data_IF_864707194590
#
_entry.id   IF_864707194590
#
_cell.length_a   1.000
_cell.length_b   1.000
_cell.length_c   1.000
_cell.angle_alpha   90.00
_cell.angle_beta   90.00
_cell.angle_gamma   90.00
#
_symmetry.space_group_name_H-M   'P 1'
#
loop_
_entity.id
_entity.type
_entity.pdbx_description
1 polymer ?
#
# COMPACT_ATOMS: atom_id res chain seq x y z
N UNK A 1 5.15 6.45 -12.87
CA UNK A 1 4.73 7.79 -12.31
C UNK A 1 4.65 7.32 -10.85
N UNK A 2 5.13 7.76 -9.33
CA UNK A 2 4.46 7.60 -7.81
C UNK A 2 3.06 8.20 -7.84
N UNK A 3 2.33 7.37 -7.40
CA UNK A 3 1.13 7.60 -7.12
C UNK A 3 1.00 8.79 -5.48
N UNK A 4 -0.02 9.57 -5.60
CA UNK A 4 0.61 10.86 -4.82
C UNK A 4 -0.37 10.83 -3.79
N UNK A 5 0.32 10.36 -3.01
CA UNK A 5 -0.89 9.68 -1.68
C UNK A 5 -1.50 11.31 -0.69
N UNK A 6 -0.35 11.94 -0.94
CA UNK A 6 -0.85 13.44 -0.13
C UNK A 6 -1.77 14.17 -0.56
N UNK A 7 -2.14 14.30 -2.07
CA UNK A 7 -3.22 14.62 -2.73
C UNK A 7 -4.59 13.63 -2.70
N UNK A 8 -4.14 12.50 -2.43
CA UNK A 8 -5.73 12.08 -1.88
C UNK A 8 -6.06 11.87 -0.93
N UNK A 9 -5.22 11.88 0.06
CA UNK A 9 -5.63 12.15 1.37
C UNK A 9 -6.04 13.67 1.67
N UNK A 10 -5.54 14.62 1.05
CA UNK A 10 -5.81 16.31 1.25
C UNK A 10 -7.59 16.38 0.72
N UNK A 11 -7.87 15.50 -0.42
CA UNK A 11 -8.94 15.26 -0.90
C UNK A 11 -10.03 14.92 -0.35
N UNK A 12 -9.98 13.82 0.15
CA UNK A 12 -10.56 12.73 1.04
C UNK A 12 -10.97 13.39 2.28
N UNK A 13 -10.09 14.30 2.73
CA UNK A 13 -10.32 15.30 3.66
C UNK A 13 -11.01 16.66 3.96
N UNK A 14 -10.99 16.54 2.54
CA UNK A 14 -11.70 18.33 2.42
C UNK A 14 -13.13 17.53 1.77
N UNK A 15 -13.21 16.84 1.23
CA UNK A 15 -14.70 16.31 1.09
C UNK A 15 -15.60 15.31 2.45
N UNK A 16 -15.03 15.59 3.61
CA UNK A 16 -15.56 15.10 5.00
C UNK A 16 -15.52 16.17 5.49
N UNK A 17 -14.96 17.41 4.89
CA UNK A 17 -15.19 18.90 5.51
C UNK A 17 -16.37 19.48 4.72
N UNK A 18 -16.64 19.22 3.35
CA UNK A 18 -17.61 19.86 3.22
C UNK A 18 -19.18 18.98 3.34
N UNK A 19 -18.97 17.60 3.50
CA UNK A 19 -19.92 16.32 4.14
C UNK A 19 -20.30 17.28 5.06
N UNK A 20 -19.50 17.50 5.92
CA UNK A 20 -19.65 18.08 7.59
C UNK A 20 -20.75 19.22 7.47
N UNK A 21 -20.25 19.88 6.89
CA UNK A 21 -20.76 21.60 6.94
C UNK A 21 -22.04 21.78 6.30
N UNK A 22 -22.26 20.20 5.44
CA UNK A 22 -23.32 20.45 4.30
C UNK A 22 -24.48 19.50 5.22
N UNK A 23 -24.03 18.28 6.22
CA UNK A 23 -24.64 17.66 7.02
C UNK A 23 -26.25 18.42 7.79
N UNK A 24 -26.40 19.89 7.79
CA UNK A 24 -27.38 19.91 8.20
C UNK A 24 -28.57 20.54 7.51
N UNK A 25 -28.62 20.51 6.05
CA UNK A 25 -29.22 20.98 5.23
C UNK A 25 -29.88 19.60 5.14
N UNK A 26 -31.21 20.43 4.12
CA UNK A 26 -32.18 18.69 3.98
C UNK A 26 -31.51 18.18 3.14
N UNK A 27 -30.93 17.11 2.89
CA UNK A 27 -30.36 16.34 1.66
C UNK A 27 -31.81 15.24 1.12
N UNK A 28 -31.40 15.98 -0.47
CA UNK A 28 -32.31 14.94 -0.95
C UNK A 28 -31.64 13.66 -1.68
N UNK A 29 -30.30 13.56 -0.67
CA UNK A 29 -29.62 12.21 -1.00
C UNK A 29 -28.46 12.39 -2.15
N UNK A 30 -28.92 13.25 -2.95
CA UNK A 30 -27.99 13.30 -4.09
C UNK A 30 -26.33 13.88 -3.76
N UNK A 31 -26.42 15.35 -2.88
CA UNK A 31 -24.59 15.17 -2.59
C UNK A 31 -24.03 14.39 -1.59
N UNK A 32 -25.18 13.86 -0.69
CA UNK A 32 -24.54 13.10 0.10
C UNK A 32 -24.06 11.90 -0.13
N UNK A 33 -24.46 10.92 -1.45
CA UNK A 33 -24.23 10.31 -2.17
C UNK A 33 -22.78 10.26 -2.59
N UNK A 34 -23.15 11.27 -3.47
CA UNK A 34 -21.88 11.80 -4.61
C UNK A 34 -20.75 11.93 -3.88
N UNK A 35 -20.72 12.58 -2.00
CA UNK A 35 -19.17 12.80 -2.02
C UNK A 35 -18.87 11.32 -1.22
N UNK A 36 -19.82 10.42 -0.85
CA UNK A 36 -19.65 9.20 -0.40
C UNK A 36 -19.13 8.32 -0.95
N UNK A 37 -19.72 8.46 -2.69
CA UNK A 37 -18.96 7.62 -3.39
C UNK A 37 -17.64 8.00 -4.01
N UNK A 38 -17.45 9.20 -4.14
CA UNK A 38 -15.92 9.96 -4.46
C UNK A 38 -14.72 10.17 -3.55
N UNK A 39 -15.31 9.43 -2.22
CA UNK A 39 -14.59 9.07 -1.26
C UNK A 39 -14.23 7.64 -1.41
N UNK A 40 -15.01 6.62 -1.50
CA UNK A 40 -14.78 5.22 -1.85
C UNK A 40 -13.56 4.94 -3.09
N UNK A 41 -14.17 5.91 -4.09
CA UNK A 41 -13.00 5.66 -5.36
C UNK A 41 -11.67 6.28 -5.33
N UNK A 42 -11.92 7.17 -4.45
CA UNK A 42 -9.95 7.85 -3.68
C UNK A 42 -9.78 6.49 -2.24
N UNK A 43 -10.55 6.06 -2.17
CA UNK A 43 -9.75 5.17 -0.95
C UNK A 43 -9.25 3.59 -1.85
N UNK A 44 -9.89 3.38 -3.04
CA UNK A 44 -9.57 2.61 -3.73
C UNK A 44 -8.49 2.27 -4.42
N UNK A 45 -8.43 3.39 -4.82
CA UNK A 45 -7.16 4.16 -5.90
C UNK A 45 -6.14 4.03 -4.80
N UNK A 46 -6.32 4.33 -3.45
CA UNK A 46 -5.20 4.29 -2.81
C UNK A 46 -4.86 2.72 -2.19
N UNK A 47 -5.88 1.82 -2.48
CA UNK A 47 -5.27 0.77 -1.99
C UNK A 47 -4.78 -0.07 -3.01
N UNK A 48 -5.11 0.19 -4.36
CA UNK A 48 -4.49 -0.55 -5.59
C UNK A 48 -3.14 0.34 -6.17
N UNK A 49 -2.87 1.51 -5.65
CA UNK A 49 -1.21 2.11 -5.51
C UNK A 49 -0.77 1.06 -4.89
N UNK A 50 -0.78 1.45 -3.47
CA UNK A 50 -0.31 0.51 -2.49
C UNK A 50 0.05 -1.11 -2.62
N UNK A 51 -1.12 -1.69 -3.05
CA UNK A 51 -0.65 -2.74 -3.80
C UNK A 51 0.47 -3.30 -4.71
N UNK A 52 0.27 -2.38 -5.94
CA UNK A 52 1.21 -1.81 -6.92
C UNK A 52 2.86 -1.85 -6.47
N UNK A 53 2.70 -0.63 -5.22
CA UNK A 53 4.26 -0.83 -5.20
C UNK A 53 4.43 -2.22 -3.98
N UNK A 54 3.45 -3.01 -3.23
CA UNK A 54 4.22 -4.02 -2.79
C UNK A 54 4.32 -5.03 -3.70
N UNK A 55 3.65 -5.07 -5.00
CA UNK A 55 4.37 -6.15 -5.90
C UNK A 55 5.65 -5.70 -6.85
N UNK A 56 5.75 -4.23 -6.34
CA UNK A 56 7.02 -4.16 -7.27
C UNK A 56 8.29 -4.27 -6.41
N UNK A 57 7.83 -3.76 -4.80
CA UNK A 57 8.66 -4.28 -4.12
C UNK A 57 9.21 -5.72 -3.90
N UNK A 58 8.16 -6.72 -4.34
CA UNK A 58 8.17 -8.24 -3.93
C UNK A 58 9.20 -8.65 -5.20
N UNK A 59 8.96 -8.10 -6.41
CA UNK A 59 9.68 -8.05 -7.33
C UNK A 59 11.64 -8.03 -7.55
N UNK A 60 11.53 -6.99 -6.85
CA UNK A 60 13.21 -6.29 -6.49
C UNK A 60 13.52 -7.25 -5.94
N UNK A 61 13.31 -7.85 -4.35
CA UNK A 61 13.54 -8.54 -3.70
C UNK A 61 13.71 -10.41 -4.10
N UNK A 62 12.70 -10.39 -5.11
CA UNK A 62 13.37 -11.74 -6.10
C UNK A 62 14.31 -11.91 -6.94
N UNK A 63 14.89 -10.50 -7.37
CA UNK A 63 16.10 -10.73 -7.77
C UNK A 63 17.30 -10.26 -7.34
N UNK A 64 17.32 -9.96 -5.78
CA UNK A 64 18.47 -9.50 -5.15
C UNK A 64 18.87 -11.35 -4.74
N UNK A 65 18.25 -12.26 -4.61
CA UNK A 65 18.39 -13.57 -4.00
C UNK A 65 19.09 -14.63 -5.11
N UNK A 66 18.73 -14.03 -6.45
CA UNK A 66 19.17 -15.05 -7.50
C UNK A 66 20.75 -14.54 -7.94
N UNK A 67 21.61 -13.41 -7.20
CA UNK A 67 22.95 -13.04 -7.18
C UNK A 67 23.89 -13.46 -6.08
N UNK A 68 23.54 -15.39 -5.35
CA UNK A 68 24.65 -15.59 -4.91
C UNK A 68 24.63 -17.28 -5.55
N UNK A 69 24.55 -17.44 -6.56
CA UNK A 69 24.81 -18.77 -7.00
C UNK A 69 25.91 -19.55 -6.42
N UNK A 70 27.09 -18.47 -6.28
CA UNK A 70 28.72 -19.40 -5.71
C UNK A 70 28.89 -19.49 -4.31
N UNK A 71 28.07 -19.64 -3.62
CA UNK A 71 27.99 -19.63 -2.02
C UNK A 71 28.19 -21.14 -2.04
N UNK A 72 29.67 -21.84 -1.25
CA UNK A 72 29.84 -23.39 -1.83
C UNK A 72 28.50 -23.40 -0.23
N UNK A 73 27.40 -24.75 -0.85
CA UNK A 73 26.95 -25.29 0.38
C UNK A 73 27.47 -26.17 1.07
N UNK A 74 27.97 -25.62 2.38
CA UNK A 74 28.62 -26.70 3.38
C UNK A 74 28.06 -26.87 4.07
N UNK A 75 27.72 -28.79 4.03
CA UNK A 75 26.57 -29.06 4.89
C UNK A 75 26.89 -29.14 6.85
N UNK A 76 26.05 -28.82 7.10
CA UNK A 76 26.28 -28.89 8.67
C UNK A 76 26.56 -29.36 9.47
N UNK A 77 27.29 -30.96 8.97
CA UNK A 77 27.41 -32.34 9.96
C UNK A 77 28.93 -32.32 10.49
N UNK A 78 29.87 -31.06 9.66
CA UNK A 78 31.14 -31.28 10.11
C UNK A 78 31.74 -30.79 11.27
N UNK A 79 30.80 -30.07 11.96
CA UNK A 79 30.99 -29.39 12.91
C UNK A 79 30.84 -30.39 14.53
N UNK A 80 31.82 -31.28 14.28
CA UNK A 80 31.77 -32.41 14.74
C UNK A 80 33.37 -32.82 15.58
N UNK A 81 33.50 -32.56 16.59
CA UNK A 81 34.70 -33.44 17.45
C UNK A 81 35.71 -32.28 17.14
N UNK A 82 36.06 -31.58 18.70
CA UNK A 82 37.31 -30.77 19.04
C UNK A 82 37.19 -31.89 20.27
N UNK A 83 38.52 -32.43 20.48
CA UNK A 83 38.71 -33.37 21.27
C UNK A 83 39.46 -32.49 22.02
N UNK A 84 39.65 -32.04 23.56
CA UNK A 84 40.68 -31.94 24.41
C UNK A 84 41.04 -32.84 25.53
#
# INVERSE_FOLDING_TARGET
MRYDFDSAIKRIAELWSIYRSLRHQPADGTWDWWIVKEVNELEKEIAEARENEKATARNSDQFNTQTNLNSPILPQFLEGGQAL
#
